data_IF_445200505132
#
_entry.id   IF_445200505132
#
_cell.length_a   1.000
_cell.length_b   1.000
_cell.length_c   1.000
_cell.angle_alpha   90.00
_cell.angle_beta   90.00
_cell.angle_gamma   90.00
#
_symmetry.space_group_name_H-M   'P 1'
#
loop_
_entity.id
_entity.type
_entity.pdbx_description
1 polymer ?
#
# COMPACT_ATOMS: atom_id res chain seq x y z
N UNK A 1 -19.13 -12.32 9.24
CA UNK A 1 -18.10 -12.12 8.73
C UNK A 1 -17.29 -11.03 8.36
N UNK A 2 -16.58 -10.85 8.94
CA UNK A 2 -15.33 -9.61 8.75
C UNK A 2 -14.87 -9.73 7.98
N UNK A 3 -15.20 -9.18 6.21
CA UNK A 3 -14.54 -9.39 5.03
C UNK A 3 -13.33 -8.23 5.73
N UNK A 4 -12.20 -9.17 5.89
CA UNK A 4 -11.28 -8.42 5.32
C UNK A 4 -11.09 -8.16 4.47
N UNK A 5 -11.09 -6.20 4.26
CA UNK A 5 -11.41 -5.73 2.82
C UNK A 5 -10.06 -5.64 2.37
N UNK A 6 -9.70 -5.36 1.33
CA UNK A 6 -8.26 -4.77 0.77
C UNK A 6 -8.28 -2.91 0.86
N UNK A 7 -7.45 -2.54 1.89
CA UNK A 7 -7.27 -1.19 2.12
C UNK A 7 -7.17 -0.66 0.98
N UNK A 8 -6.32 -0.72 -0.21
CA UNK A 8 -6.20 -0.40 -1.58
C UNK A 8 -8.14 0.49 -1.95
N UNK A 9 -9.08 -0.74 -1.80
CA UNK A 9 -10.08 -0.34 -2.59
C UNK A 9 -10.83 1.03 -2.17
N UNK A 10 -9.81 1.42 -1.07
CA UNK A 10 -10.45 3.59 -0.87
C UNK A 10 -9.66 4.25 -1.67
N UNK A 11 -9.13 3.53 -3.13
CA UNK A 11 -8.14 4.68 -3.70
C UNK A 11 -8.31 3.94 -5.09
N UNK A 12 -7.92 4.29 -6.25
CA UNK A 12 -8.54 4.32 -7.38
C UNK A 12 -7.04 3.66 -7.62
N UNK A 13 -7.20 2.22 -8.58
CA UNK A 13 -6.10 1.95 -8.69
C UNK A 13 -5.98 0.49 -9.93
N UNK A 14 -5.34 0.37 -10.54
CA UNK A 14 -5.29 -0.56 -11.91
C UNK A 14 -4.82 -2.10 -11.84
N UNK A 15 -4.51 -2.70 -9.97
CA UNK A 15 -4.24 -3.97 -9.76
C UNK A 15 -5.09 -4.95 -9.26
N UNK A 16 -5.14 -6.21 -10.17
CA UNK A 16 -6.07 -6.99 -9.47
C UNK A 16 -6.01 -7.56 -8.77
N UNK A 17 -7.28 -7.95 -7.73
CA UNK A 17 -7.76 -7.90 -6.87
C UNK A 17 -7.36 -9.71 -6.18
N UNK A 18 -7.17 -10.46 -5.21
CA UNK A 18 -7.22 -11.64 -4.80
C UNK A 18 -8.06 -12.03 -3.24
N UNK A 19 -8.54 -12.48 -3.21
CA UNK A 19 -9.41 -12.82 -2.27
C UNK A 19 -9.11 -13.43 -1.00
N UNK A 20 -7.97 -13.36 -0.57
CA UNK A 20 -7.09 -13.12 0.61
C UNK A 20 -6.41 -11.80 0.89
N UNK A 21 -7.00 -10.93 1.46
CA UNK A 21 -6.41 -9.80 1.99
C UNK A 21 -5.70 -10.73 3.09
N UNK A 22 -4.63 -10.41 4.05
CA UNK A 22 -4.24 -10.09 4.95
C UNK A 22 -3.80 -8.83 5.67
N UNK A 23 -3.27 -8.90 7.10
CA UNK A 23 -2.74 -8.08 7.83
C UNK A 23 -1.27 -7.66 7.45
N UNK A 24 -1.13 -6.83 7.23
CA UNK A 24 0.18 -5.96 6.88
C UNK A 24 1.08 -5.44 7.94
N UNK A 25 2.21 -5.54 8.19
CA UNK A 25 3.35 -5.40 9.06
C UNK A 25 2.70 -3.41 9.00
N UNK A 26 2.33 -2.98 7.86
CA UNK A 26 1.69 -0.98 7.91
C UNK A 26 0.41 -0.69 8.96
N UNK A 27 -0.40 -1.87 9.68
CA UNK A 27 -1.38 -2.17 10.11
C UNK A 27 -2.78 -2.26 9.07
N UNK A 28 -2.29 -2.35 7.74
CA UNK A 28 -3.52 -2.73 6.95
C UNK A 28 -3.61 -4.22 6.38
N UNK A 29 -5.09 -4.57 6.13
CA UNK A 29 -5.13 -5.60 5.39
C UNK A 29 -5.24 -5.43 3.91
N UNK A 30 -4.22 -6.31 3.39
CA UNK A 30 -3.87 -6.12 1.56
C UNK A 30 -3.80 -7.45 0.99
N UNK A 31 -4.16 -7.75 0.14
CA UNK A 31 -3.82 -8.81 -0.93
C UNK A 31 -2.50 -8.99 -1.29
N UNK A 32 -2.00 -10.06 -1.57
CA UNK A 32 -0.58 -9.93 -2.53
C UNK A 32 -0.14 -9.66 -3.63
N UNK A 33 -1.30 -8.83 -4.09
CA UNK A 33 -0.78 -8.31 -5.57
C UNK A 33 -0.87 -6.49 -5.21
N UNK A 34 -1.33 -6.14 -4.35
CA UNK A 34 -1.57 -4.63 -3.59
C UNK A 34 -0.42 -4.71 -2.06
N UNK A 35 0.63 -5.65 -2.38
CA UNK A 35 1.74 -5.65 -1.27
C UNK A 35 3.10 -5.29 -1.65
N UNK A 36 4.04 -4.45 -1.37
CA UNK A 36 5.12 -4.62 -1.51
C UNK A 36 6.13 -4.93 -0.61
N UNK A 37 7.32 -5.82 -1.49
CA UNK A 37 8.09 -6.22 -0.14
C UNK A 37 9.34 -4.60 0.09
N UNK A 38 9.36 -4.40 0.98
CA UNK A 38 10.42 -3.12 1.21
C UNK A 38 11.28 -4.02 2.26
N UNK A 39 12.75 -3.69 2.24
CA UNK A 39 13.85 -4.36 2.45
C UNK A 39 14.48 -4.04 3.74
N UNK A 40 14.19 -2.61 3.62
CA UNK A 40 15.15 -1.18 4.46
C UNK A 40 15.92 -1.15 4.09
N UNK A 41 16.49 0.42 4.54
CA UNK A 41 17.63 0.60 3.43
C UNK A 41 19.47 0.39 4.64
N UNK A 42 19.33 -0.23 5.19
CA UNK A 42 20.47 -0.44 6.52
C UNK A 42 19.76 0.23 7.74
N UNK A 43 19.25 1.41 7.48
CA UNK A 43 19.15 2.73 8.44
C UNK A 43 18.00 2.19 9.75
N UNK A 44 16.62 1.49 8.83
CA UNK A 44 15.58 1.34 8.89
C UNK A 44 15.60 -0.50 9.34
N UNK A 45 15.91 -0.73 10.05
CA UNK A 45 16.17 -2.21 10.40
C UNK A 45 14.78 -3.05 11.28
N UNK A 46 13.87 -1.80 11.59
CA UNK A 46 12.66 -2.01 11.77
C UNK A 46 11.50 -2.45 10.78
N UNK A 47 11.69 -2.02 9.43
CA UNK A 47 10.60 -2.24 8.43
C UNK A 47 10.85 -3.04 6.99
N UNK A 48 11.47 -4.35 7.40
CA UNK A 48 11.42 -5.42 6.86
C UNK A 48 9.84 -5.66 6.54
N UNK A 49 9.56 -5.84 5.37
CA UNK A 49 8.45 -6.81 5.61
C UNK A 49 7.37 -6.38 4.20
N UNK A 50 6.14 -6.91 3.98
CA UNK A 50 5.24 -6.73 2.71
C UNK A 50 4.34 -5.42 3.35
N UNK A 51 4.57 -4.43 2.54
CA UNK A 51 4.01 -3.32 3.30
C UNK A 51 2.50 -3.29 1.88
N UNK A 52 1.37 -2.91 2.29
CA UNK A 52 0.79 -2.31 1.29
C UNK A 52 1.15 -1.34 0.48
N UNK A 53 0.55 -1.28 -0.68
CA UNK A 53 0.76 -0.40 -2.03
C UNK A 53 1.11 1.08 -0.95
N UNK A 54 -0.29 1.18 -0.80
CA UNK A 54 -0.67 3.02 -0.31
C UNK A 54 0.26 3.17 0.26
N UNK A 55 0.29 2.40 1.55
CA UNK A 55 1.23 3.18 3.03
C UNK A 55 3.19 3.41 2.21
N UNK A 56 3.56 2.18 1.48
CA UNK A 56 4.93 2.39 0.65
C UNK A 56 5.31 3.55 -0.49
N UNK A 57 3.58 3.74 -1.34
CA UNK A 57 3.90 5.02 -1.48
C UNK A 57 3.41 6.51 -1.25
N UNK A 58 3.49 6.81 -0.06
CA UNK A 58 3.18 7.75 0.95
C UNK A 58 4.33 7.81 1.54
N UNK A 59 5.04 6.47 2.07
CA UNK A 59 6.67 7.21 2.72
C UNK A 59 7.28 6.87 1.40
N UNK A 60 7.19 6.47 0.03
CA UNK A 60 8.19 6.98 -1.60
C UNK A 60 6.96 7.32 -2.56
N UNK A 61 6.80 8.12 -2.52
CA UNK A 61 5.34 8.71 -3.41
C UNK A 61 6.34 8.92 -4.89
N UNK A 62 7.82 8.50 -5.06
CA UNK A 62 8.15 8.11 -6.72
C UNK A 62 8.74 7.09 -6.83
N UNK A 63 8.72 5.72 -5.95
CA UNK A 63 8.71 4.81 -5.95
C UNK A 63 7.69 3.85 -6.49
N UNK A 64 6.33 4.31 -6.28
CA UNK A 64 5.15 3.31 -6.49
C UNK A 64 4.98 3.48 -7.86
N UNK A 65 4.63 2.03 -8.31
CA UNK A 65 4.19 1.57 -9.59
C UNK A 65 3.29 1.84 -10.38
N UNK A 66 1.92 2.39 -9.91
CA UNK A 66 0.56 2.40 -9.96
C UNK A 66 0.59 4.19 -10.10
N UNK A 67 0.58 4.72 -11.17
CA UNK A 67 -0.40 5.89 -10.88
C UNK A 67 -1.31 6.31 -10.81
N UNK A 68 -2.62 6.14 -10.67
CA UNK A 68 -3.71 6.19 -10.12
C UNK A 68 -3.54 6.17 -9.01
N UNK A 69 -2.37 5.17 -7.72
CA UNK A 69 -2.67 4.99 -6.38
C UNK A 69 -1.82 7.02 -6.24
N UNK A 70 -0.79 7.14 -7.37
CA UNK A 70 0.18 8.26 -7.04
C UNK A 70 -0.72 9.09 -7.02
N UNK A 71 -1.87 9.93 -7.72
CA UNK A 71 -2.86 11.04 -7.96
C UNK A 71 -3.46 10.89 -7.24
N UNK A 72 -4.17 9.93 -6.42
CA UNK A 72 -4.55 9.88 -5.14
C UNK A 72 -3.97 10.21 -3.98
N UNK A 73 -2.67 9.63 -3.92
CA UNK A 73 -1.91 10.12 -2.84
C UNK A 73 -1.48 11.91 -2.85
N UNK A 74 -1.06 12.14 -3.96
CA UNK A 74 -0.94 13.79 -4.28
C UNK A 74 -2.17 14.71 -3.80
N UNK A 75 -3.68 14.28 -4.52
CA UNK A 75 -4.57 14.78 -4.28
C UNK A 75 -4.82 14.69 -2.29
N UNK A 76 -4.82 13.62 -1.61
CA UNK A 76 -4.50 13.48 -0.68
C UNK A 76 -4.23 14.28 0.40
N UNK A 77 -2.90 14.69 0.19
CA UNK A 77 -1.81 15.75 0.53
C UNK A 77 -2.04 17.04 0.36
N UNK A 78 -2.78 17.46 -0.82
CA UNK A 78 -3.24 19.12 -0.70
C UNK A 78 -4.04 19.03 0.20
N UNK A 79 -4.11 19.84 1.16
CA UNK A 79 -5.02 20.80 2.07
C UNK A 79 -6.15 21.86 1.11
N UNK A 80 -7.63 21.45 1.11
CA UNK A 80 -8.73 22.16 0.91
C UNK A 80 -8.30 23.60 1.17
#
# INVERSE_FOLDING_TARGET
MIEHICYIEQFPHSLPHRENAELRPCGHHACASHTITYYGTGDDDELVGDYCLICYARKFPQNCPDRLIRQAIFQDSEPA
#
